data_IF_375703583669
#
_entry.id   IF_375703583669
#
_cell.length_a   1.000
_cell.length_b   1.000
_cell.length_c   1.000
_cell.angle_alpha   90.00
_cell.angle_beta   90.00
_cell.angle_gamma   90.00
#
_symmetry.space_group_name_H-M   'P 1'
#
loop_
_entity.id
_entity.type
_entity.pdbx_description
1 polymer ?
#
# COMPACT_ATOMS: atom_id res chain seq x y z
N UNK A 1 -30.17 -19.41 -20.54
CA UNK A 1 -30.69 -18.49 -19.40
C UNK A 1 -29.54 -19.33 -18.30
N UNK A 2 -29.66 -19.20 -17.57
CA UNK A 2 -28.69 -19.59 -16.18
C UNK A 2 -29.37 -20.45 -15.73
N UNK A 3 -28.45 -21.88 -15.53
CA UNK A 3 -29.00 -22.70 -14.78
C UNK A 3 -28.98 -22.88 -13.38
N UNK A 4 -30.69 -22.84 -12.28
CA UNK A 4 -30.56 -23.12 -11.48
C UNK A 4 -30.00 -24.62 -11.07
N UNK A 5 -29.37 -25.14 -9.86
CA UNK A 5 -29.04 -26.12 -8.93
C UNK A 5 -29.31 -26.22 -7.63
N UNK A 6 -30.16 -27.18 -7.71
CA UNK A 6 -30.51 -27.69 -5.75
C UNK A 6 -29.97 -28.51 -5.47
N UNK A 7 -28.47 -29.04 -5.83
CA UNK A 7 -27.45 -29.99 -5.94
C UNK A 7 -26.60 -29.55 -5.28
N UNK A 8 -26.30 -28.98 -3.73
CA UNK A 8 -25.93 -28.55 -2.88
C UNK A 8 -25.57 -30.16 -1.88
N UNK A 9 -24.41 -30.59 -2.12
CA UNK A 9 -23.78 -31.76 -1.10
C UNK A 9 -23.18 -31.56 0.27
N UNK A 10 -22.37 -30.06 0.70
CA UNK A 10 -22.01 -30.23 1.55
C UNK A 10 -21.91 -28.39 1.62
N UNK A 11 -21.42 -28.16 2.74
CA UNK A 11 -21.01 -26.51 3.23
C UNK A 11 -19.82 -27.20 4.62
N UNK A 12 -18.41 -26.51 4.66
CA UNK A 12 -18.33 -26.66 5.39
C UNK A 12 -17.46 -25.12 5.25
N UNK A 13 -17.44 -24.28 6.65
CA UNK A 13 -16.74 -22.66 6.76
C UNK A 13 -17.48 -21.97 5.34
N UNK A 14 -16.43 -21.32 4.59
CA UNK A 14 -16.49 -20.72 3.62
C UNK A 14 -16.43 -21.13 2.38
N UNK A 15 -16.47 -22.65 2.26
CA UNK A 15 -16.98 -23.53 0.91
C UNK A 15 -18.23 -24.18 1.07
N UNK A 16 -18.75 -24.56 -0.25
CA UNK A 16 -19.55 -25.31 -0.50
C UNK A 16 -19.70 -26.23 -1.87
N UNK A 17 -20.13 -27.22 -1.86
CA UNK A 17 -19.72 -28.57 -3.08
C UNK A 17 -21.45 -28.25 -3.46
N UNK A 18 -21.76 -27.95 -5.14
CA UNK A 18 -22.41 -27.96 -6.00
C UNK A 18 -22.32 -29.32 -6.85
N UNK A 19 -23.04 -30.48 -6.79
CA UNK A 19 -22.81 -31.49 -7.56
C UNK A 19 -23.87 -31.68 -9.02
N UNK A 20 -23.44 -31.79 -9.90
CA UNK A 20 -23.88 -32.06 -11.05
C UNK A 20 -24.38 -31.13 -12.38
N UNK A 21 -23.01 -29.89 -12.23
CA UNK A 21 -22.55 -28.69 -12.37
C UNK A 21 -22.15 -28.99 -14.16
N UNK A 22 -22.68 -28.17 -15.16
CA UNK A 22 -22.63 -28.29 -16.66
C UNK A 22 -22.66 -26.67 -17.05
N UNK A 23 -21.36 -26.33 -17.80
CA UNK A 23 -20.86 -25.00 -18.30
C UNK A 23 -20.64 -23.90 -17.27
N UNK A 24 -20.10 -24.33 -16.31
CA UNK A 24 -19.68 -23.70 -15.58
C UNK A 24 -18.11 -23.42 -15.73
N UNK A 25 -17.68 -21.99 -15.27
CA UNK A 25 -16.15 -21.94 -15.38
C UNK A 25 -15.61 -21.77 -14.35
N UNK A 26 -14.25 -21.56 -14.21
CA UNK A 26 -13.35 -21.40 -13.28
C UNK A 26 -13.32 -20.40 -12.60
N UNK A 27 -13.16 -19.46 -11.64
CA UNK A 27 -13.82 -17.81 -11.26
C UNK A 27 -15.00 -17.32 -11.70
N UNK A 28 -15.91 -18.35 -11.88
CA UNK A 28 -17.40 -17.85 -12.40
C UNK A 28 -17.80 -17.40 -11.11
N UNK A 29 -18.74 -16.04 -11.17
CA UNK A 29 -19.90 -15.66 -10.03
C UNK A 29 -20.89 -16.62 -9.97
N UNK A 30 -21.45 -17.14 -8.60
CA UNK A 30 -23.20 -17.37 -8.48
C UNK A 30 -23.44 -16.55 -7.44
N UNK A 31 -24.66 -16.89 -7.58
CA UNK A 31 -25.95 -16.40 -6.42
C UNK A 31 -26.25 -17.57 -6.06
N UNK A 32 -26.50 -17.76 -4.36
CA UNK A 32 -27.22 -18.50 -3.71
C UNK A 32 -28.30 -17.84 -3.09
N UNK A 33 -29.70 -18.75 -3.48
CA UNK A 33 -30.98 -18.29 -2.71
C UNK A 33 -31.10 -18.91 -1.91
N UNK A 34 -31.00 -18.37 -0.66
CA UNK A 34 -31.91 -18.89 0.57
C UNK A 34 -33.40 -19.40 0.67
N UNK A 35 -33.55 -20.13 1.65
CA UNK A 35 -35.29 -20.46 1.84
C UNK A 35 -36.05 -18.99 2.30
N UNK A 36 -34.88 -18.38 3.30
CA UNK A 36 -35.52 -17.01 3.15
C UNK A 36 -35.75 -15.98 1.83
N UNK A 37 -35.20 -16.05 1.17
CA UNK A 37 -35.08 -15.52 -0.03
C UNK A 37 -34.00 -14.29 -0.61
N UNK A 38 -33.28 -14.33 0.92
CA UNK A 38 -31.74 -13.87 1.02
C UNK A 38 -30.70 -14.44 -0.46
N UNK A 39 -30.33 -13.19 -0.88
CA UNK A 39 -29.60 -13.98 -1.82
C UNK A 39 -28.09 -13.83 -1.53
N UNK A 40 -26.98 -14.37 -1.84
CA UNK A 40 -25.78 -14.74 -0.96
C UNK A 40 -24.92 -14.95 -2.20
N UNK A 41 -23.56 -14.82 -2.52
CA UNK A 41 -22.20 -14.30 -3.83
C UNK A 41 -21.85 -15.75 -3.38
N UNK A 42 -21.12 -16.61 -4.18
CA UNK A 42 -19.98 -16.85 -4.43
C UNK A 42 -19.09 -17.17 -5.89
N UNK A 43 -17.61 -17.67 -5.91
CA UNK A 43 -17.09 -17.77 -6.62
C UNK A 43 -16.47 -19.59 -6.79
N UNK A 44 -16.44 -20.05 -7.74
CA UNK A 44 -16.10 -21.27 -8.72
C UNK A 44 -14.50 -21.75 -8.38
N UNK A 45 -14.32 -21.82 -7.24
CA UNK A 45 -12.67 -22.43 -7.10
C UNK A 45 -12.22 -23.95 -7.98
N UNK A 46 -12.91 -24.65 -8.11
CA UNK A 46 -12.16 -26.10 -8.59
C UNK A 46 -13.99 -26.26 -9.11
N UNK A 47 -13.75 -26.95 -10.58
CA UNK A 47 -14.50 -28.00 -11.28
C UNK A 47 -13.97 -29.72 -11.29
N UNK A 48 -14.65 -30.34 -10.57
CA UNK A 48 -14.28 -31.96 -10.91
C UNK A 48 -15.56 -32.85 -11.60
N UNK A 49 -15.08 -33.54 -12.05
CA UNK A 49 -15.99 -34.69 -12.48
C UNK A 49 -17.68 -33.87 -12.60
N UNK A 50 -17.68 -32.81 -13.11
CA UNK A 50 -19.12 -32.41 -12.79
C UNK A 50 -19.30 -31.40 -11.42
N UNK A 51 -18.54 -31.73 -10.31
CA UNK A 51 -18.89 -31.01 -9.51
C UNK A 51 -18.32 -29.58 -9.13
N UNK A 52 -18.72 -28.63 -8.96
CA UNK A 52 -18.27 -27.31 -8.47
C UNK A 52 -17.69 -27.20 -6.68
N UNK A 53 -16.78 -27.06 -6.68
CA UNK A 53 -16.08 -26.34 -4.96
C UNK A 53 -16.55 -24.73 -5.50
N UNK A 54 -17.62 -24.23 -4.70
CA UNK A 54 -17.14 -22.60 -4.23
C UNK A 54 -17.05 -22.04 -3.24
N UNK A 55 -16.46 -21.20 -3.26
CA UNK A 55 -16.26 -20.60 -2.31
C UNK A 55 -17.42 -18.92 -2.16
N UNK A 56 -17.99 -18.67 -0.38
CA UNK A 56 -18.87 -18.13 -0.21
C UNK A 56 -18.02 -16.49 -0.11
N UNK A 57 -18.65 -15.86 -0.34
CA UNK A 57 -18.31 -14.46 0.02
C UNK A 57 -19.07 -13.65 1.68
N UNK A 58 -20.05 -14.15 1.73
CA UNK A 58 -21.13 -14.23 2.95
C UNK A 58 -21.01 -15.52 4.04
N UNK A 59 -21.87 -15.33 5.37
CA UNK A 59 -21.56 -16.56 6.15
C UNK A 59 -22.21 -17.48 5.78
N UNK A 60 -21.73 -19.02 5.69
CA UNK A 60 -22.54 -20.47 5.32
C UNK A 60 -24.35 -20.57 6.31
N UNK A 61 -24.00 -19.55 7.50
CA UNK A 61 -25.25 -19.77 8.32
C UNK A 61 -26.55 -19.40 7.66
N UNK A 62 -27.76 -20.21 7.98
CA UNK A 62 -28.69 -20.61 7.26
C UNK A 62 -28.60 -21.20 5.47
N UNK A 63 -27.68 -21.37 4.96
CA UNK A 63 -27.67 -22.74 3.66
C UNK A 63 -27.75 -23.57 4.02
N UNK A 64 -29.28 -24.14 3.20
CA UNK A 64 -29.98 -25.45 3.47
C UNK A 64 -29.39 -26.08 2.22
N UNK A 65 -29.30 -27.86 2.45
CA UNK A 65 -28.94 -28.64 1.30
C UNK A 65 -29.71 -28.76 0.54
N UNK A 66 -31.25 -28.95 1.24
CA UNK A 66 -32.49 -29.36 0.16
C UNK A 66 -33.25 -27.92 -0.32
N UNK A 67 -33.13 -26.87 0.37
CA UNK A 67 -33.56 -25.42 -0.40
C UNK A 67 -33.34 -25.06 -0.80
N UNK A 68 -31.71 -24.70 -0.39
CA UNK A 68 -31.38 -23.33 -1.11
C UNK A 68 -31.07 -23.63 -2.94
N UNK A 69 -30.49 -22.63 -3.06
CA UNK A 69 -30.68 -22.95 -5.14
C UNK A 69 -28.91 -22.06 -5.52
N UNK A 70 -28.80 -22.62 -6.45
CA UNK A 70 -26.92 -21.91 -6.16
C UNK A 70 -27.80 -21.99 -8.01
N UNK A 71 -27.33 -20.45 -8.28
CA UNK A 71 -27.29 -19.94 -9.95
C UNK A 71 -25.77 -19.45 -10.38
N UNK A 72 -25.16 -19.66 -10.90
CA UNK A 72 -23.77 -19.20 -12.04
C UNK A 72 -23.82 -18.45 -12.79
N UNK A 73 -23.54 -17.45 -13.12
CA UNK A 73 -24.18 -16.32 -14.07
C UNK A 73 -23.22 -16.27 -14.85
N UNK A 74 -22.26 -17.24 -15.20
CA UNK A 74 -21.52 -17.21 -16.81
C UNK A 74 -20.59 -15.72 -16.84
N UNK A 75 -20.51 -15.36 -15.52
CA UNK A 75 -19.04 -14.32 -15.88
C UNK A 75 -18.36 -14.26 -14.49
N UNK A 76 -17.46 -13.95 -14.46
CA UNK A 76 -16.29 -13.91 -13.21
C UNK A 76 -16.66 -12.53 -12.66
N UNK A 77 -15.97 -12.37 -11.52
CA UNK A 77 -16.36 -10.99 -10.21
C UNK A 77 -15.48 -9.66 -11.25
N UNK A 78 -17.24 -8.84 -11.67
CA UNK A 78 -16.92 -7.16 -11.88
C UNK A 78 -17.00 -6.16 -11.20
N UNK A 79 -16.02 -5.13 -11.49
CA UNK A 79 -16.80 -4.15 -10.41
C UNK A 79 -17.22 -2.92 -11.46
N UNK A 80 -18.59 -2.31 -11.38
CA UNK A 80 -19.14 -1.39 -12.31
C UNK A 80 -17.94 0.00 -11.79
N UNK A 81 -17.13 0.36 -12.70
CA UNK A 81 -16.42 1.85 -12.52
C UNK A 81 -17.04 2.72 -13.09
N UNK A 82 -16.68 3.88 -12.84
CA UNK A 82 -17.15 5.08 -13.05
C UNK A 82 -16.22 6.09 -12.72
N UNK A 83 -16.00 7.80 -12.77
CA UNK A 83 -15.47 8.96 -12.07
C UNK A 83 -16.14 9.24 -10.91
N UNK A 84 -17.34 8.86 -10.81
CA UNK A 84 -18.70 9.15 -10.00
C UNK A 84 -17.93 8.12 -8.36
N UNK A 85 -17.30 7.15 -8.82
CA UNK A 85 -16.65 6.61 -7.26
C UNK A 85 -15.38 7.60 -6.71
N UNK A 86 -15.15 8.77 -6.97
CA UNK A 86 -14.33 9.47 -6.54
C UNK A 86 -15.49 10.41 -5.25
N UNK A 87 -14.55 10.66 -4.15
CA UNK A 87 -15.67 10.88 -2.87
C UNK A 87 -16.39 9.57 -1.93
N UNK A 88 -16.40 8.91 -2.54
CA UNK A 88 -17.51 7.73 -2.23
C UNK A 88 -16.70 6.55 -1.27
N UNK A 89 -17.19 6.23 -0.48
CA UNK A 89 -17.28 4.64 0.33
C UNK A 89 -17.62 3.77 0.14
N UNK A 90 -17.12 2.67 -0.16
CA UNK A 90 -17.24 1.71 -0.41
C UNK A 90 -16.83 0.27 0.21
N UNK A 91 -17.03 -0.86 0.37
CA UNK A 91 -17.34 -2.19 1.21
C UNK A 91 -16.12 -2.80 -0.02
N UNK A 92 -15.58 -3.87 0.82
CA UNK A 92 -14.87 -4.73 0.08
C UNK A 92 -15.02 -5.59 -1.29
N UNK A 93 -16.32 -5.43 -1.55
CA UNK A 93 -17.00 -5.75 -2.81
C UNK A 93 -17.69 -5.05 -3.63
N UNK A 94 -17.34 -3.61 -3.23
CA UNK A 94 -17.80 -2.48 -4.18
C UNK A 94 -19.08 -1.70 -3.90
N UNK A 95 -19.74 -2.30 -3.15
CA UNK A 95 -20.74 -1.68 -2.79
C UNK A 95 -20.98 -0.02 -1.72
N UNK A 96 -21.69 0.64 -2.24
CA UNK A 96 -21.64 2.05 -1.37
C UNK A 96 -21.95 1.55 0.16
N UNK A 97 -21.17 2.39 0.91
CA UNK A 97 -21.43 2.43 2.31
C UNK A 97 -21.66 3.74 2.88
N UNK A 98 -21.47 4.60 2.24
CA UNK A 98 -21.27 6.59 2.82
C UNK A 98 -22.93 7.02 2.64
N UNK A 99 -23.92 5.67 2.55
CA UNK A 99 -25.38 6.24 1.87
C UNK A 99 -25.70 6.91 1.17
N UNK A 100 -24.89 7.35 0.35
CA UNK A 100 -24.75 7.54 -1.33
C UNK A 100 -25.31 6.85 -2.23
N UNK A 101 -26.31 7.44 -3.01
CA UNK A 101 -26.77 6.23 -4.58
C UNK A 101 -25.75 5.57 -5.03
N UNK A 102 -26.46 4.04 -5.17
CA UNK A 102 -25.24 3.06 -6.23
C UNK A 102 -25.11 4.11 -7.41
N UNK A 103 -23.50 3.66 -7.89
CA UNK A 103 -23.02 4.44 -8.79
C UNK A 103 -23.58 3.80 -10.52
N UNK A 104 -23.64 4.69 -10.98
CA UNK A 104 -23.75 4.55 -12.42
C UNK A 104 -22.70 4.02 -13.36
N UNK A 105 -22.11 2.30 -13.41
CA UNK A 105 -20.84 2.46 -13.91
C UNK A 105 -21.40 2.84 -15.21
N UNK A 106 -20.11 3.57 -16.13
CA UNK A 106 -19.45 3.51 -17.60
C UNK A 106 -19.43 2.33 -18.31
N UNK A 107 -18.92 1.64 -17.45
CA UNK A 107 -18.96 -0.10 -17.66
C UNK A 107 -18.69 -0.88 -16.45
N UNK A 108 -18.41 -1.73 -17.16
CA UNK A 108 -17.62 -2.95 -16.07
C UNK A 108 -16.56 -3.94 -16.44
N UNK A 109 -15.77 -3.90 -15.37
CA UNK A 109 -14.36 -4.27 -15.38
C UNK A 109 -14.06 -5.60 -14.20
N UNK A 110 -13.49 -6.64 -14.94
CA UNK A 110 -13.42 -8.05 -14.36
C UNK A 110 -12.31 -7.60 -13.22
N UNK A 111 -12.39 -7.95 -12.02
CA UNK A 111 -11.53 -7.43 -10.86
C UNK A 111 -9.84 -8.51 -10.24
N UNK A 112 -10.29 -9.38 -11.07
CA UNK A 112 -9.16 -10.33 -11.25
C UNK A 112 -7.79 -9.32 -12.36
N UNK A 113 -8.09 -8.60 -13.19
CA UNK A 113 -7.69 -8.17 -13.93
C UNK A 113 -6.08 -8.56 -14.23
N UNK A 114 -4.64 -8.15 -14.74
CA UNK A 114 -4.17 -8.44 -15.49
C UNK A 114 -3.00 -8.11 -14.94
N UNK A 115 -1.62 -8.79 -14.52
CA UNK A 115 0.32 -8.05 -14.43
C UNK A 115 0.29 -6.88 -15.65
N UNK A 116 0.31 -6.02 -15.75
CA UNK A 116 0.90 -5.18 -16.95
C UNK A 116 1.76 -5.83 -17.48
N UNK A 117 1.90 -6.20 -18.71
CA UNK A 117 2.89 -6.38 -19.69
C UNK A 117 4.08 -5.77 -19.86
N UNK A 118 5.37 -5.93 -19.39
CA UNK A 118 6.76 -5.28 -19.24
C UNK A 118 6.70 -4.92 -20.61
N UNK A 119 6.78 -4.94 -21.72
CA UNK A 119 7.07 -4.38 -23.07
C UNK A 119 6.22 -3.18 -22.91
N UNK A 120 4.97 -3.24 -22.29
CA UNK A 120 4.38 -1.92 -22.29
C UNK A 120 4.94 -0.95 -21.05
N UNK A 121 5.17 -1.17 -20.37
CA UNK A 121 5.84 -0.31 -18.97
C UNK A 121 6.38 1.18 -19.87
N UNK A 122 6.53 2.36 -18.90
CA UNK A 122 7.68 3.30 -18.88
C UNK A 122 8.29 3.43 -17.82
N UNK A 123 9.64 3.93 -17.95
CA UNK A 123 10.47 4.03 -17.03
C UNK A 123 9.40 4.91 -15.53
N UNK A 124 10.09 4.76 -14.32
CA UNK A 124 9.36 5.77 -13.24
C UNK A 124 10.25 6.80 -13.76
N UNK A 125 10.16 8.40 -13.49
CA UNK A 125 10.69 8.83 -13.52
C UNK A 125 10.90 10.64 -13.00
N UNK A 126 9.36 10.32 -12.69
CA UNK A 126 9.07 11.77 -11.99
C UNK A 126 8.78 11.29 -10.23
N UNK A 127 8.88 12.90 -9.62
CA UNK A 127 8.54 12.43 -8.15
C UNK A 127 7.37 13.17 -8.14
N UNK A 128 7.26 12.53 -6.87
CA UNK A 128 5.91 12.19 -5.91
C UNK A 128 6.07 13.28 -4.77
N UNK A 129 5.97 13.85 -4.33
CA UNK A 129 5.88 14.80 -3.29
C UNK A 129 4.83 13.49 -2.22
N UNK A 130 5.19 13.46 -0.92
CA UNK A 130 4.67 13.11 -0.50
C UNK A 130 4.44 14.16 0.94
N UNK A 131 5.38 14.87 0.86
CA UNK A 131 4.76 15.88 2.32
C UNK A 131 5.45 15.19 3.31
N UNK A 132 6.19 14.34 3.37
CA UNK A 132 6.65 13.50 4.57
C UNK A 132 8.70 13.59 4.46
N UNK A 133 9.20 14.10 4.99
CA UNK A 133 10.90 14.57 4.93
C UNK A 133 11.71 13.29 4.46
N UNK A 134 11.37 12.48 5.68
CA UNK A 134 12.38 10.90 5.93
C UNK A 134 12.02 10.42 4.33
N UNK A 135 11.03 10.44 3.61
CA UNK A 135 10.14 10.11 2.52
C UNK A 135 11.13 10.58 1.53
N UNK A 136 10.77 12.07 0.85
CA UNK A 136 10.62 12.94 -0.16
C UNK A 136 12.39 13.51 -0.05
N UNK A 137 12.89 13.58 1.07
CA UNK A 137 13.91 13.46 0.47
C UNK A 137 15.18 12.87 0.53
N UNK A 138 15.14 11.47 1.05
CA UNK A 138 15.88 9.92 1.29
C UNK A 138 15.51 9.29 0.97
N UNK A 139 14.57 8.67 0.54
CA UNK A 139 13.87 7.55 0.07
C UNK A 139 12.68 8.11 -1.15
N UNK A 140 12.53 8.72 -1.75
CA UNK A 140 11.81 9.00 -2.38
C UNK A 140 10.78 8.26 -3.55
N UNK A 141 9.86 8.38 -3.22
CA UNK A 141 8.97 7.41 -4.22
C UNK A 141 8.60 8.24 -5.72
N UNK A 142 8.53 7.43 -6.84
CA UNK A 142 8.55 7.78 -7.98
C UNK A 142 7.47 7.19 -8.35
N UNK A 143 6.62 8.70 -9.23
CA UNK A 143 5.28 8.30 -10.02
C UNK A 143 5.43 6.36 -11.34
N UNK A 144 4.44 5.99 -10.85
CA UNK A 144 4.79 4.52 -10.85
C UNK A 144 5.39 3.34 -10.23
N UNK A 145 6.25 3.98 -9.25
CA UNK A 145 6.72 2.74 -8.12
C UNK A 145 5.96 2.08 -7.69
N UNK A 146 6.25 1.01 -7.01
CA UNK A 146 5.76 0.12 -5.95
C UNK A 146 6.62 0.36 -4.45
N UNK A 147 6.23 1.15 -3.93
CA UNK A 147 7.42 1.17 -2.72
C UNK A 147 6.03 0.91 -1.09
N UNK A 148 6.35 0.07 -0.85
CA UNK A 148 6.01 -0.65 0.37
C UNK A 148 6.39 -0.06 1.46
N UNK A 149 5.57 0.39 2.65
CA UNK A 149 5.71 0.24 4.32
C UNK A 149 5.71 -0.95 5.15
N UNK A 150 6.68 -1.06 5.82
CA UNK A 150 7.09 -2.02 7.10
C UNK A 150 6.82 -1.35 8.26
N UNK A 151 5.48 -1.88 8.69
CA UNK A 151 5.29 -1.46 10.26
C UNK A 151 5.19 -2.67 10.72
N UNK A 152 5.11 -2.42 12.15
CA UNK A 152 5.27 -3.49 13.03
C UNK A 152 3.61 -3.68 14.20
N UNK A 153 3.04 -4.02 14.76
CA UNK A 153 1.91 -4.21 15.65
C UNK A 153 1.83 -2.81 16.84
N UNK A 154 1.18 -2.01 16.60
CA UNK A 154 1.05 -1.14 17.38
C UNK A 154 1.66 0.07 17.05
N UNK A 155 2.37 0.24 15.68
CA UNK A 155 3.00 1.19 15.21
C UNK A 155 2.31 2.36 14.18
N UNK A 156 2.27 3.65 14.14
CA UNK A 156 1.33 4.41 13.28
C UNK A 156 1.37 4.39 11.82
N UNK A 157 0.85 3.31 11.56
CA UNK A 157 1.27 3.04 9.98
C UNK A 157 -0.34 3.75 9.28
N UNK A 158 -1.37 3.79 10.16
CA UNK A 158 -2.13 4.18 9.95
C UNK A 158 -2.54 5.86 9.40
N UNK A 159 -1.85 6.32 10.21
CA UNK A 159 -1.97 7.99 10.56
C UNK A 159 -0.76 8.52 9.23
N UNK A 160 0.28 7.50 8.84
CA UNK A 160 0.91 7.61 7.75
C UNK A 160 0.72 7.70 6.71
N UNK A 161 -0.05 6.51 6.40
CA UNK A 161 -1.14 6.20 5.34
C UNK A 161 -1.56 7.43 4.98
N UNK A 162 -2.95 7.83 6.07
CA UNK A 162 -3.78 9.12 5.98
C UNK A 162 -2.71 10.27 5.67
N UNK A 163 -1.85 10.65 5.86
CA UNK A 163 -1.29 11.64 5.65
C UNK A 163 -0.56 11.75 4.18
N UNK A 164 0.11 10.80 3.91
CA UNK A 164 0.70 10.68 2.59
C UNK A 164 -0.92 10.56 1.55
N UNK A 165 -1.76 10.17 1.98
CA UNK A 165 -3.29 10.26 0.87
C UNK A 165 -3.70 11.75 1.05
N UNK A 166 -3.79 12.13 1.99
CA UNK A 166 -4.28 13.72 2.26
C UNK A 166 -3.02 14.77 1.18
N UNK A 167 -1.97 15.01 1.33
CA UNK A 167 -1.29 15.64 0.90
C UNK A 167 -0.26 15.04 -0.45
N UNK A 168 -0.06 14.53 -0.79
CA UNK A 168 0.66 13.30 -1.97
C UNK A 168 0.73 14.08 -3.06
N UNK A 169 1.15 14.56 -4.11
CA UNK A 169 0.81 15.12 -5.46
C UNK A 169 2.52 14.90 -6.43
N UNK A 170 1.84 14.69 -7.34
CA UNK A 170 3.17 14.99 -8.49
C UNK A 170 3.09 16.42 -9.12
N UNK A 171 4.21 16.98 -8.98
CA UNK A 171 4.73 18.54 -9.50
C UNK A 171 5.28 18.60 -10.88
N UNK A 172 4.75 19.62 -11.25
CA UNK A 172 4.69 20.12 -12.72
C UNK A 172 3.86 19.35 -13.88
N UNK A 173 2.45 18.75 -13.42
CA UNK A 173 1.70 17.85 -14.13
C UNK A 173 0.48 18.69 -13.85
N UNK A 174 -0.51 18.45 -15.08
CA UNK A 174 -1.69 19.44 -14.98
C UNK A 174 -2.88 18.36 -15.46
N UNK A 175 -2.83 17.17 -15.42
CA UNK A 175 -3.61 15.99 -15.23
C UNK A 175 -3.91 15.62 -13.65
N UNK A 176 -4.46 15.14 -13.48
CA UNK A 176 -5.64 14.92 -11.67
C UNK A 176 -4.81 13.77 -11.31
N UNK A 177 -4.43 13.94 -9.99
CA UNK A 177 -3.92 13.31 -8.94
C UNK A 177 -5.12 12.78 -8.12
N UNK A 178 -5.27 11.54 -8.06
CA UNK A 178 -6.60 10.91 -7.05
C UNK A 178 -5.89 9.82 -6.24
N UNK A 179 -6.61 9.51 -4.99
CA UNK A 179 -5.97 8.75 -4.37
C UNK A 179 -6.90 7.29 -4.76
N UNK A 180 -6.82 5.95 -4.35
CA UNK A 180 -7.19 4.89 -4.59
C UNK A 180 -6.79 4.35 -2.85
N UNK A 181 -7.70 4.14 -2.05
CA UNK A 181 -7.30 3.63 -0.46
C UNK A 181 -7.95 2.62 -0.23
N UNK A 182 -7.32 1.06 -0.27
CA UNK A 182 -8.63 -0.27 0.08
C UNK A 182 -7.76 -0.55 1.89
N UNK A 183 -8.60 -0.47 2.65
CA UNK A 183 -7.98 -0.75 4.09
C UNK A 183 -8.53 -2.36 3.93
N UNK A 184 -7.92 -3.10 4.66
CA UNK A 184 -8.08 -4.61 4.24
C UNK A 184 -7.93 -5.07 5.96
N UNK A 185 -9.19 -5.66 6.56
CA UNK A 185 -9.27 -6.50 7.93
C UNK A 185 -8.87 -5.22 9.16
N UNK A 186 -9.11 -4.00 8.98
CA UNK A 186 -8.89 -3.14 9.75
C UNK A 186 -10.53 -3.30 10.79
N UNK A 187 -10.31 -2.31 11.98
CA UNK A 187 -10.80 -2.39 13.40
C UNK A 187 -11.60 -1.10 12.97
N UNK A 188 -13.04 -1.03 13.48
CA UNK A 188 -13.64 0.66 13.21
C UNK A 188 -13.71 1.66 13.27
N UNK A 189 -12.82 1.69 14.44
CA UNK A 189 -12.07 2.78 14.93
C UNK A 189 -11.39 3.40 13.88
N UNK A 190 -10.54 2.40 13.20
CA UNK A 190 -9.41 2.79 12.07
C UNK A 190 -10.06 2.91 10.80
N UNK A 191 -11.11 2.39 10.31
CA UNK A 191 -12.46 2.87 9.43
C UNK A 191 -13.21 4.34 9.54
N UNK A 192 -13.13 4.43 10.34
CA UNK A 192 -14.05 5.89 11.23
C UNK A 192 -13.08 6.76 11.05
N UNK A 193 -11.50 6.47 11.83
CA UNK A 193 -10.21 7.40 11.50
C UNK A 193 -10.24 8.09 9.91
N UNK A 194 -10.22 7.09 9.14
CA UNK A 194 -9.52 6.98 7.62
C UNK A 194 -11.06 8.24 7.18
N UNK A 195 -12.15 8.23 7.22
CA UNK A 195 -13.42 8.58 6.69
C UNK A 195 -13.41 9.80 7.26
N UNK A 196 -13.32 10.13 8.72
CA UNK A 196 -12.98 11.57 9.36
C UNK A 196 -11.98 12.18 8.97
N UNK A 197 -10.87 11.36 8.53
CA UNK A 197 -9.50 12.28 8.31
C UNK A 197 -9.58 12.64 6.89
N UNK A 198 -9.92 11.91 5.80
CA UNK A 198 -10.45 12.70 4.57
C UNK A 198 -11.46 13.31 4.29
N UNK A 199 -12.51 13.59 5.34
CA UNK A 199 -14.00 14.27 5.00
C UNK A 199 -13.65 15.72 6.24
N UNK A 200 -12.51 15.63 7.16
CA UNK A 200 -12.42 16.78 7.78
C UNK A 200 -10.96 17.42 6.71
N UNK A 201 -10.35 17.03 6.17
CA UNK A 201 -9.33 17.67 5.19
C UNK A 201 -9.86 18.20 3.49
N UNK A 202 -10.68 17.74 3.56
CA UNK A 202 -11.39 17.53 1.36
C UNK A 202 -10.33 16.47 1.11
N UNK A 203 -9.91 15.95 1.10
CA UNK A 203 -8.90 15.11 0.76
C UNK A 203 -10.05 13.82 0.33
N UNK A 204 -11.19 13.54 0.71
CA UNK A 204 -12.26 12.40 0.38
C UNK A 204 -12.63 12.62 -1.17
N UNK A 205 -13.01 13.91 -1.36
CA UNK A 205 -13.05 14.42 -3.34
C UNK A 205 -12.34 13.84 -3.81
N UNK A 206 -10.88 13.50 -3.69
CA UNK A 206 -9.99 13.08 -4.46
C UNK A 206 -10.01 11.63 -4.50
N UNK A 207 -10.72 11.13 -3.32
CA UNK A 207 -10.75 9.64 -2.83
C UNK A 207 -11.54 8.56 -3.07
N UNK A 208 -11.11 7.46 -3.48
CA UNK A 208 -11.96 6.26 -3.59
C UNK A 208 -11.30 5.02 -2.84
N UNK A 209 -12.45 4.96 -1.49
CA UNK A 209 -12.10 3.78 -0.42
C UNK A 209 -12.88 3.23 -0.68
N UNK A 210 -12.07 2.05 -0.30
CA UNK A 210 -12.65 0.67 0.17
C UNK A 210 -12.26 0.15 1.77
N UNK A 211 -13.32 0.02 1.99
CA UNK A 211 -13.15 -0.85 3.41
C UNK A 211 -13.72 -2.02 3.39
N UNK A 212 -12.86 -2.61 4.19
CA UNK A 212 -12.95 -3.90 4.78
C UNK A 212 -12.61 -4.80 6.38
N UNK A 213 -13.79 -5.09 7.07
CA UNK A 213 -13.64 -4.76 8.68
C UNK A 213 -13.40 -5.87 8.87
N UNK A 214 -12.26 -6.00 9.96
CA UNK A 214 -11.93 -7.53 10.58
C UNK A 214 -12.97 -8.62 10.98
N UNK A 215 -14.14 -7.77 11.32
CA UNK A 215 -15.39 -8.78 11.49
C UNK A 215 -16.16 -9.15 9.70
N UNK A 216 -15.50 -9.06 8.95
CA UNK A 216 -16.09 -9.11 7.49
C UNK A 216 -15.50 -10.37 7.16
N UNK A 217 -16.35 -11.14 6.15
CA UNK A 217 -15.57 -12.57 6.02
C UNK A 217 -14.22 -12.36 5.45
N UNK A 218 -13.09 -13.21 5.31
CA UNK A 218 -11.74 -13.64 4.60
C UNK A 218 -11.96 -13.28 2.84
N UNK A 219 -12.69 -13.97 2.44
CA UNK A 219 -13.11 -14.23 0.92
C UNK A 219 -13.34 -12.47 0.81
N UNK A 220 -13.97 -11.77 1.04
CA UNK A 220 -13.98 -10.16 1.09
C UNK A 220 -13.01 -10.07 1.23
N UNK A 221 -11.79 -10.03 2.28
CA UNK A 221 -10.67 -9.43 2.73
C UNK A 221 -9.68 -9.55 1.05
N UNK A 222 -9.82 -10.69 0.38
CA UNK A 222 -9.08 -11.09 -0.87
C UNK A 222 -10.01 -10.12 -1.56
N UNK A 223 -11.12 -9.88 -2.41
CA UNK A 223 -11.52 -8.97 -3.23
C UNK A 223 -11.04 -7.98 -3.07
N UNK A 224 -11.37 -7.01 -2.00
CA UNK A 224 -10.73 -5.78 -1.56
C UNK A 224 -9.91 -5.30 -2.53
N UNK A 225 -8.67 -5.80 -2.46
CA UNK A 225 -7.39 -4.80 -3.02
C UNK A 225 -7.38 -4.94 -4.64
N UNK A 226 -8.33 -6.57 -5.22
CA UNK A 226 -8.58 -6.25 -6.54
C UNK A 226 -9.54 -5.52 -7.06
N UNK A 227 -10.58 -5.26 -6.30
CA UNK A 227 -11.47 -4.27 -6.52
C UNK A 227 -10.81 -2.73 -6.53
N UNK A 228 -10.00 -2.48 -5.29
CA UNK A 228 -9.28 -1.37 -5.58
C UNK A 228 -8.12 -0.91 -6.84
N UNK A 229 -7.43 -2.32 -7.04
CA UNK A 229 -6.81 -1.90 -8.14
C UNK A 229 -7.67 -1.95 -9.33
N UNK A 230 -8.66 -2.36 -9.75
CA UNK A 230 -9.64 -2.44 -11.06
C UNK A 230 -10.23 -0.92 -11.05
N UNK A 231 -10.44 -0.26 -9.95
CA UNK A 231 -11.01 1.25 -10.07
C UNK A 231 -9.74 2.22 -10.42
N UNK A 232 -8.63 1.96 -9.47
CA UNK A 232 -7.20 2.58 -10.21
C UNK A 232 -6.75 3.03 -11.84
N UNK A 233 -7.08 1.41 -12.11
CA UNK A 233 -6.66 1.21 -13.65
C UNK A 233 -7.59 1.68 -14.72
N UNK A 234 -9.19 1.91 -14.22
CA UNK A 234 -9.92 2.55 -14.61
C UNK A 234 -9.58 3.88 -14.98
N UNK A 235 -9.13 4.46 -13.90
CA UNK A 235 -9.39 6.08 -13.39
C UNK A 235 -7.78 6.57 -14.14
N UNK A 236 -6.80 5.96 -13.75
CA UNK A 236 -5.42 5.86 -14.60
C UNK A 236 -5.38 5.58 -16.03
N UNK A 237 -5.70 4.95 -16.73
CA UNK A 237 -5.36 3.98 -18.10
C UNK A 237 -6.86 4.43 -19.11
N UNK A 238 -7.94 5.23 -18.58
CA UNK A 238 -9.42 5.20 -18.98
C UNK A 238 -9.23 6.54 -19.20
N UNK A 239 -9.15 7.29 -17.81
CA UNK A 239 -9.17 8.91 -17.37
C UNK A 239 -8.05 9.73 -17.56
N UNK A 240 -6.78 9.25 -17.79
CA UNK A 240 -5.54 9.74 -17.60
C UNK A 240 -4.83 10.27 -16.40
N UNK A 241 -5.94 9.61 -15.36
CA UNK A 241 -5.08 10.52 -13.89
C UNK A 241 -4.42 9.86 -13.43
N UNK A 242 -3.33 10.32 -12.96
CA UNK A 242 -2.32 9.94 -11.71
C UNK A 242 -2.69 9.48 -10.09
N UNK A 243 -2.89 8.06 -10.46
CA UNK A 243 -3.52 7.44 -8.85
C UNK A 243 -2.39 6.53 -8.31
N UNK A 244 -2.48 7.30 -6.85
CA UNK A 244 -1.87 6.42 -5.97
C UNK A 244 -2.77 5.69 -5.28
N UNK A 245 -2.61 4.28 -5.39
CA UNK A 245 -3.01 3.28 -4.51
C UNK A 245 -2.19 2.96 -3.67
N UNK A 246 -2.95 3.00 -2.30
CA UNK A 246 -2.79 2.84 -0.69
C UNK A 246 -3.55 1.55 -0.15
N UNK A 247 -2.62 0.11 0.17
CA UNK A 247 -3.36 -1.06 0.63
C UNK A 247 -3.00 -1.32 1.80
N UNK A 248 -3.78 -1.10 2.85
CA UNK A 248 -3.36 -1.42 4.09
C UNK A 248 -4.37 -1.92 4.97
N UNK A 249 -4.08 -3.35 5.20
CA UNK A 249 -2.84 -4.07 5.75
C UNK A 249 -3.09 -5.21 5.05
N UNK A 250 -1.51 -5.62 4.20
CA UNK A 250 -1.01 -6.51 3.44
C UNK A 250 -1.39 -8.04 4.15
N UNK A 251 -0.67 -7.74 5.91
CA UNK A 251 -0.74 -9.16 6.15
C UNK A 251 -2.13 -9.57 6.48
N UNK A 252 -3.25 -8.59 6.88
CA UNK A 252 -4.77 -8.95 7.04
C UNK A 252 -4.70 -10.09 5.81
N UNK A 253 -4.12 -9.17 4.38
CA UNK A 253 -4.91 -9.78 3.36
C UNK A 253 -3.77 -11.20 3.34
N UNK A 254 -2.94 -11.54 3.81
CA UNK A 254 -2.17 -12.82 3.46
C UNK A 254 -2.76 -13.88 4.59
N UNK A 255 -3.40 -13.06 5.89
CA UNK A 255 -3.82 -14.53 6.32
C UNK A 255 -5.15 -14.89 6.28
N UNK A 256 -6.03 -14.22 5.62
CA UNK A 256 -7.53 -14.33 4.81
C UNK A 256 -6.99 -15.54 3.56
N UNK A 257 -5.71 -15.25 2.87
CA UNK A 257 -5.62 -16.09 1.97
C UNK A 257 -5.44 -17.36 2.59
N UNK A 258 -3.94 -17.44 4.08
CA UNK A 258 -3.81 -18.41 5.01
C UNK A 258 -5.64 -19.25 4.96
N UNK A 259 -6.13 -18.42 5.54
CA UNK A 259 -7.47 -19.21 6.16
C UNK A 259 -7.98 -20.14 5.12
N UNK A 260 -8.26 -19.36 3.91
CA UNK A 260 -8.80 -19.86 2.66
C UNK A 260 -8.02 -21.36 2.48
N UNK A 261 -6.85 -20.96 1.97
CA UNK A 261 -6.17 -22.23 1.62
C UNK A 261 -6.11 -23.33 2.80
N UNK A 262 -6.49 -23.02 4.12
CA UNK A 262 -6.54 -24.15 5.28
C UNK A 262 -7.90 -24.98 5.20
N UNK A 263 -8.81 -23.89 4.48
CA UNK A 263 -10.46 -24.28 4.76
C UNK A 263 -10.10 -25.27 3.48
N UNK A 264 -9.79 -25.55 2.30
CA UNK A 264 -9.16 -26.02 1.05
C UNK A 264 -8.44 -27.44 1.26
N UNK A 265 -8.05 -27.21 2.57
CA UNK A 265 -6.88 -28.23 2.93
C UNK A 265 -5.67 -28.71 1.96
N UNK A 266 -5.37 -27.21 1.27
CA UNK A 266 -3.94 -27.43 0.85
C UNK A 266 -3.14 -27.62 1.41
N UNK A 267 -1.79 -28.21 0.94
CA UNK A 267 -0.26 -28.41 1.23
C UNK A 267 0.34 -26.84 1.69
N UNK A 268 0.16 -26.72 2.97
CA UNK A 268 0.94 -25.55 3.55
C UNK A 268 2.42 -25.43 3.13
N UNK A 269 2.76 -23.83 2.72
CA UNK A 269 4.16 -23.57 2.50
C UNK A 269 4.32 -22.68 3.97
N UNK A 270 5.59 -22.05 3.60
CA UNK A 270 6.30 -21.59 4.46
C UNK A 270 5.13 -20.59 5.92
N UNK A 271 5.61 -20.99 7.06
CA UNK A 271 4.64 -20.15 8.09
C UNK A 271 3.14 -20.87 8.01
N UNK A 272 2.94 -21.71 6.74
CA UNK A 272 1.40 -21.95 6.79
C UNK A 272 0.89 -20.87 6.00
N UNK A 273 1.43 -20.49 5.02
CA UNK A 273 0.44 -19.69 4.06
C UNK A 273 0.54 -20.40 2.92
N UNK A 274 0.04 -20.36 1.47
CA UNK A 274 -0.59 -21.02 0.61
C UNK A 274 1.03 -20.81 -0.33
N UNK A 275 1.82 -21.79 -1.06
CA UNK A 275 2.64 -21.69 -1.61
C UNK A 275 2.46 -20.93 -3.02
N UNK A 276 1.53 -20.63 -3.39
CA UNK A 276 1.20 -19.32 -4.64
C UNK A 276 1.17 -18.27 -3.92
N UNK A 277 1.21 -17.82 -2.53
CA UNK A 277 1.32 -16.61 -2.01
C UNK A 277 2.30 -15.37 -2.50
N UNK A 278 3.36 -15.82 -3.41
CA UNK A 278 4.47 -15.02 -3.95
C UNK A 278 3.34 -14.57 -5.52
N UNK A 279 3.37 -15.64 -5.97
CA UNK A 279 2.03 -15.36 -7.27
C UNK A 279 1.50 -14.61 -7.34
N UNK A 280 0.36 -14.79 -6.47
CA UNK A 280 -0.58 -13.57 -6.01
C UNK A 280 -0.18 -12.35 -5.43
N UNK A 281 0.39 -12.33 -4.59
CA UNK A 281 0.94 -11.18 -4.24
C UNK A 281 1.36 -10.15 -5.68
N UNK A 282 2.35 -10.80 -6.48
CA UNK A 282 2.72 -10.29 -7.60
C UNK A 282 1.72 -10.00 -8.54
N UNK A 283 0.85 -10.64 -8.57
CA UNK A 283 -0.69 -10.35 -9.42
C UNK A 283 -0.98 -9.11 -9.15
N UNK A 284 -1.07 -8.41 -8.06
CA UNK A 284 -1.57 -7.46 -7.27
C UNK A 284 -1.12 -6.20 -7.96
N UNK A 285 0.77 -6.73 -7.36
CA UNK A 285 1.42 -5.41 -7.04
C UNK A 285 1.82 -4.98 -8.76
N UNK A 286 1.84 -5.88 -9.46
CA UNK A 286 2.77 -5.91 -10.79
C UNK A 286 1.22 -5.54 -11.74
N UNK A 287 0.20 -4.49 -11.08
CA UNK A 287 -0.99 -4.13 -12.53
C UNK A 287 -0.79 -2.68 -12.08
N UNK A 288 0.58 -2.04 -11.04
CA UNK A 288 1.08 -0.72 -10.85
C UNK A 288 1.63 -0.60 -11.78
N UNK A 289 2.21 0.60 -12.17
CA UNK A 289 2.95 1.19 -13.17
C UNK A 289 2.81 2.35 -14.11
N UNK A 290 3.91 2.51 -14.82
CA UNK A 290 2.85 3.40 -16.16
C UNK A 290 3.42 2.79 -17.66
N UNK A 291 1.87 3.46 -18.33
CA UNK A 291 1.79 2.60 -19.77
C UNK A 291 2.49 3.46 -20.37
N UNK A 292 3.46 2.40 -21.52
CA UNK A 292 3.57 3.63 -23.15
C UNK A 292 2.16 4.12 -23.87
N UNK A 293 1.87 5.35 -23.81
CA UNK A 293 0.84 5.83 -24.55
C UNK A 293 -0.39 6.65 -23.85
N UNK A 294 -0.40 5.95 -22.65
CA UNK A 294 -1.26 6.70 -21.28
C UNK A 294 -0.50 7.35 -20.39
N UNK A 295 -1.59 9.02 -20.61
CA UNK A 295 -0.97 9.83 -19.60
C UNK A 295 -0.67 9.42 -18.22
N UNK A 296 -1.87 8.38 -17.72
CA UNK A 296 -2.11 8.02 -16.40
C UNK A 296 -0.99 7.23 -15.81
N UNK A 297 -1.06 7.52 -14.63
CA UNK A 297 -0.43 5.49 -14.11
C UNK A 297 -0.92 5.50 -12.55
N UNK A 298 -0.25 4.16 -12.18
CA UNK A 298 -0.42 3.98 -10.79
C UNK A 298 0.70 4.21 -10.34
N UNK A 299 1.03 4.74 -9.12
CA UNK A 299 1.94 4.54 -7.86
C UNK A 299 0.93 3.31 -6.92
N UNK A 300 1.91 2.58 -6.39
CA UNK A 300 1.39 1.49 -5.21
C UNK A 300 2.36 1.68 -3.94
N UNK A 301 1.49 2.19 -3.04
CA UNK A 301 1.88 1.80 -1.41
C UNK A 301 1.09 0.90 -0.70
N UNK A 302 2.34 -0.44 -0.81
CA UNK A 302 1.38 -1.33 0.13
C UNK A 302 2.46 -1.40 1.61
N UNK A 303 1.31 -1.29 2.36
CA UNK A 303 1.70 -1.71 3.70
C UNK A 303 1.33 -2.48 4.62
N UNK A 304 2.38 -2.86 5.39
CA UNK A 304 1.70 -4.45 6.26
C UNK A 304 2.65 -4.08 7.88
N UNK A 305 2.18 -5.23 7.98
CA UNK A 305 2.40 -5.23 9.53
C UNK A 305 3.46 -6.30 9.86
N UNK A 306 4.81 -6.40 10.10
CA UNK A 306 5.78 -7.56 10.16
C UNK A 306 5.23 -7.98 11.29
N UNK A 307 4.65 -9.80 11.20
CA UNK A 307 4.64 -10.50 12.42
C UNK A 307 6.13 -10.36 13.56
N UNK A 308 5.85 -10.12 14.55
CA UNK A 308 7.18 -10.38 15.36
C UNK A 308 8.60 -9.31 15.04
N UNK A 309 8.13 -8.14 14.20
CA UNK A 309 8.92 -7.36 13.67
C UNK A 309 10.20 -7.94 13.03
N UNK A 310 9.74 -9.35 12.59
CA UNK A 310 10.39 -10.06 11.79
C UNK A 310 10.84 -9.27 10.31
N UNK A 311 11.36 -9.14 9.72
CA UNK A 311 11.90 -8.97 7.93
C UNK A 311 11.97 -10.13 7.58
N UNK A 312 12.02 -10.98 8.13
CA UNK A 312 12.38 -12.53 7.21
C UNK A 312 11.14 -13.15 7.45
N UNK A 313 10.13 -12.82 7.73
CA UNK A 313 8.25 -13.15 7.66
C UNK A 313 8.07 -13.18 5.96
N UNK A 314 7.52 -14.40 5.77
CA UNK A 314 6.94 -14.46 4.44
C UNK A 314 6.41 -13.00 3.70
N UNK A 315 5.62 -12.58 4.17
CA UNK A 315 4.83 -11.49 3.83
C UNK A 315 5.59 -9.74 3.62
N UNK A 316 6.69 -9.67 4.49
CA UNK A 316 7.89 -8.90 4.15
C UNK A 316 8.63 -9.26 3.28
N UNK A 317 9.25 -10.33 3.20
CA UNK A 317 10.12 -10.83 2.59
C UNK A 317 9.60 -10.87 0.79
N UNK A 318 8.32 -11.76 0.51
CA UNK A 318 8.37 -11.46 -0.51
C UNK A 318 7.53 -10.54 -1.40
N UNK A 319 6.96 -8.78 -0.46
CA UNK A 319 6.87 -8.03 -0.65
C UNK A 319 8.23 -7.27 -1.36
N UNK A 320 8.75 -7.39 -0.57
CA UNK A 320 10.49 -6.78 -0.79
C UNK A 320 11.30 -7.34 -2.13
N UNK A 321 10.95 -8.05 -2.30
CA UNK A 321 11.46 -8.77 -3.77
C UNK A 321 10.37 -8.36 -4.85
N UNK A 322 9.20 -8.52 -5.23
CA UNK A 322 8.39 -8.02 -5.90
C UNK A 322 8.91 -6.35 -6.22
N UNK A 323 8.62 -5.49 -5.27
CA UNK A 323 8.42 -4.13 -5.08
C UNK A 323 10.14 -3.53 -5.41
N UNK A 324 10.34 -2.31 -5.26
CA UNK A 324 11.20 -1.38 -5.87
C UNK A 324 11.61 -0.38 -4.17
N UNK A 325 11.90 -1.23 -3.74
CA UNK A 325 12.22 -0.70 -2.21
C UNK A 325 11.52 -1.26 -1.01
N UNK A 326 11.89 -0.06 0.16
CA UNK A 326 10.78 -0.26 1.47
C UNK A 326 10.75 0.81 2.06
N UNK A 327 9.76 1.16 3.11
CA UNK A 327 10.00 2.66 4.05
C UNK A 327 9.46 1.14 5.44
N UNK A 328 10.75 1.70 6.39
CA UNK A 328 10.62 0.78 7.65
C UNK A 328 10.27 1.81 9.08
N UNK A 329 9.32 1.37 9.61
CA UNK A 329 8.70 2.09 10.90
C UNK A 329 9.47 1.40 12.19
N UNK A 330 10.38 2.17 12.52
CA UNK A 330 11.18 1.94 13.52
C UNK A 330 10.38 2.20 14.78
N UNK A 331 10.05 0.84 15.91
CA UNK A 331 9.81 0.97 17.30
C UNK A 331 10.65 1.77 18.19
N UNK A 332 12.02 1.78 18.38
CA UNK A 332 13.27 2.68 18.91
C UNK A 332 12.50 4.11 18.81
N UNK A 333 12.54 4.50 17.36
CA UNK A 333 12.10 6.13 16.97
C UNK A 333 10.84 6.11 18.02
N UNK A 334 9.47 5.24 17.95
CA UNK A 334 8.33 5.72 17.94
C UNK A 334 8.28 5.66 19.90
N UNK A 335 9.03 4.80 20.76
CA UNK A 335 8.97 5.17 22.20
C UNK A 335 10.14 6.48 22.39
N UNK A 336 10.94 6.96 21.14
CA UNK A 336 11.52 8.58 21.66
C UNK A 336 10.54 9.45 21.26
N UNK A 337 9.04 9.09 20.71
CA UNK A 337 8.46 10.48 20.06
C UNK A 337 8.59 10.84 18.87
N UNK A 338 9.44 10.22 18.13
CA UNK A 338 9.31 10.66 16.86
C UNK A 338 8.55 10.08 16.09
N UNK A 339 7.63 10.94 15.27
CA UNK A 339 6.61 10.90 14.34
C UNK A 339 6.54 11.50 12.85
N UNK A 340 6.75 10.87 12.14
CA UNK A 340 6.41 10.14 11.99
C UNK A 340 7.66 8.42 12.41
N UNK A 341 7.61 7.56 12.60
CA UNK A 341 9.05 7.07 13.27
C UNK A 341 9.55 6.44 11.98
N UNK A 342 10.27 6.72 10.73
CA UNK A 342 10.42 6.60 9.78
C UNK A 342 12.04 5.84 10.09
N UNK A 343 12.41 4.72 10.14
CA UNK A 343 13.96 4.63 10.40
C UNK A 343 14.13 4.55 9.18
N UNK A 344 15.43 5.70 8.36
CA UNK A 344 15.90 5.99 7.27
C UNK A 344 17.12 5.21 6.74
N UNK A 345 17.79 4.75 7.42
CA UNK A 345 18.72 3.55 7.37
C UNK A 345 18.63 2.06 6.59
N UNK A 346 17.94 1.46 7.38
CA UNK A 346 17.39 0.20 6.55
C UNK A 346 16.07 0.43 5.40
N UNK A 347 15.96 1.82 5.35
CA UNK A 347 14.48 2.10 4.38
C UNK A 347 15.59 2.35 3.09
N UNK A 348 14.94 1.81 1.81
CA UNK A 348 15.41 1.86 0.80
C UNK A 348 14.57 2.24 -0.70
N UNK A 349 14.78 3.30 -0.74
CA UNK A 349 13.80 3.58 -2.87
C UNK A 349 14.89 3.36 -3.86
N UNK A 350 14.66 2.27 -4.41
CA UNK A 350 15.59 1.89 -5.50
C UNK A 350 15.48 2.33 -7.03
N UNK A 351 14.83 3.81 -6.89
CA UNK A 351 14.16 3.92 -8.04
C UNK A 351 14.20 5.87 -7.77
N UNK A 352 14.86 6.19 -6.12
CA UNK A 352 14.77 7.03 -5.92
C UNK A 352 15.58 8.23 -7.00
N UNK A 353 16.67 7.72 -7.19
CA UNK A 353 17.59 8.45 -8.07
C UNK A 353 17.18 9.21 -9.27
N UNK A 354 15.62 8.16 -10.08
CA UNK A 354 15.39 8.82 -11.23
C UNK A 354 14.43 9.77 -11.37
N UNK A 355 13.86 9.79 -10.22
CA UNK A 355 13.16 11.02 -9.34
C UNK A 355 13.67 12.60 -8.81
N UNK A 356 14.62 13.13 -9.09
CA UNK A 356 15.46 13.83 -8.07
C UNK A 356 16.14 14.19 -8.97
N UNK A 357 16.81 16.03 -8.96
CA UNK A 357 17.68 16.15 -9.20
C UNK A 357 17.20 17.72 -10.53
N UNK A 358 17.99 17.95 -11.23
CA UNK A 358 17.45 19.61 -11.88
C UNK A 358 16.38 19.37 -13.22
N UNK A 359 15.28 19.83 -12.86
CA UNK A 359 14.19 20.04 -13.60
C UNK A 359 12.86 19.02 -12.41
N UNK A 360 13.47 18.24 -11.78
CA UNK A 360 12.74 17.67 -10.72
C UNK A 360 12.08 17.91 -9.34
N UNK A 361 13.22 18.06 -8.70
CA UNK A 361 13.44 18.55 -7.44
C UNK A 361 14.37 19.64 -7.48
N UNK A 362 15.34 19.93 -7.34
CA UNK A 362 16.81 20.47 -6.78
C UNK A 362 17.87 19.57 -7.14
N UNK A 363 18.78 20.94 -7.78
CA UNK A 363 20.39 20.60 -8.20
C UNK A 363 20.75 19.48 -7.17
N UNK A 364 20.83 20.62 -5.93
CA UNK A 364 21.88 19.60 -4.81
C UNK A 364 20.90 18.47 -4.12
N UNK A 365 19.86 17.82 -4.66
CA UNK A 365 19.15 16.92 -3.59
C UNK A 365 19.37 16.01 -3.68
N UNK A 366 20.28 15.13 -4.72
CA UNK A 366 21.42 14.05 -4.38
C UNK A 366 22.60 13.91 -3.42
N UNK A 367 23.32 15.47 -3.46
CA UNK A 367 24.28 15.68 -3.17
C UNK A 367 23.91 15.54 -1.39
N UNK A 368 22.35 16.63 -1.26
CA UNK A 368 22.06 16.67 0.35
C UNK A 368 21.94 15.49 0.91
N UNK A 369 21.22 14.49 0.17
CA UNK A 369 20.76 13.24 0.47
C UNK A 369 21.54 12.32 0.72
N UNK A 370 22.91 12.08 0.15
CA UNK A 370 24.12 11.37 0.28
C UNK A 370 24.06 11.58 1.46
N UNK A 371 25.11 12.94 1.96
CA UNK A 371 25.62 13.82 2.92
C UNK A 371 24.62 13.53 4.18
N UNK A 372 23.28 13.78 4.07
CA UNK A 372 22.57 13.66 5.51
C UNK A 372 22.60 11.91 5.67
N UNK A 373 22.15 11.21 4.90
CA UNK A 373 22.19 9.75 5.48
C UNK A 373 23.63 9.13 5.75
N UNK A 374 24.93 9.89 5.47
CA UNK A 374 25.93 9.48 5.92
C UNK A 374 26.08 9.58 6.90
N UNK A 375 25.96 11.12 6.99
CA UNK A 375 26.01 11.55 8.88
C UNK A 375 25.51 11.48 9.72
N UNK A 376 24.22 10.57 9.35
CA UNK A 376 23.23 9.74 10.05
C UNK A 376 23.46 8.52 10.49
N UNK A 377 24.37 7.89 9.30
CA UNK A 377 24.82 6.70 9.71
C UNK A 377 26.11 6.91 11.12
N UNK A 378 27.14 7.67 10.58
CA UNK A 378 28.27 7.74 11.67
C UNK A 378 27.91 8.76 13.14
N UNK A 379 26.31 9.19 13.21
CA UNK A 379 25.88 9.34 14.27
C UNK A 379 25.65 8.31 14.69
N UNK A 380 24.80 7.53 14.11
CA UNK A 380 24.09 6.23 14.95
C UNK A 380 25.23 5.41 15.21
N UNK A 381 26.52 5.56 14.68
CA UNK A 381 27.96 4.54 15.11
C UNK A 381 28.45 5.14 16.00
N UNK A 382 28.83 6.70 16.61
CA UNK A 382 29.06 7.06 17.59
C UNK A 382 28.45 6.95 18.86
N UNK A 383 26.70 6.96 18.85
CA UNK A 383 26.03 6.67 19.99
C UNK A 383 26.12 5.00 20.47
N UNK A 384 25.98 4.53 19.33
CA UNK A 384 26.55 2.75 20.04
C UNK A 384 27.95 2.96 20.63
N UNK A 385 28.91 3.41 20.07
CA UNK A 385 30.38 3.45 20.89
C UNK A 385 30.06 4.23 21.85
N UNK A 386 29.25 4.81 22.19
CA UNK A 386 29.47 5.99 23.99
C UNK A 386 28.41 5.08 24.61
N UNK A 387 27.40 4.24 24.18
CA UNK A 387 27.36 3.04 25.21
C UNK A 387 27.70 2.02 25.77
N UNK A 388 28.89 1.22 24.54
CA UNK A 388 29.56 0.79 25.32
C UNK A 388 31.19 1.30 25.75
N UNK A 389 31.59 1.79 25.25
CA UNK A 389 32.99 2.45 25.73
C UNK A 389 33.10 3.70 26.61
N UNK A 390 31.63 4.27 27.10
CA UNK A 390 31.58 5.38 27.79
C UNK A 390 31.89 6.93 26.13
N UNK A 391 31.47 7.72 26.92
CA UNK A 391 31.56 9.16 26.71
C UNK A 391 32.52 9.65 26.00
N UNK A 392 33.97 9.39 27.04
CA UNK A 392 35.61 9.89 27.29
C UNK A 392 36.03 9.49 26.00
N UNK A 393 35.33 8.25 25.63
CA UNK A 393 36.23 7.27 24.63
C UNK A 393 36.11 7.87 23.04
N UNK A 394 34.82 9.07 23.03
CA UNK A 394 34.63 9.94 21.89
C UNK A 394 35.44 10.76 21.28
N UNK A 395 35.89 10.79 19.91
CA UNK A 395 36.42 12.01 19.93
C UNK A 395 35.65 13.40 19.38
N UNK A 396 36.09 14.59 19.59
CA UNK A 396 34.92 15.86 19.50
C UNK A 396 34.26 15.81 18.33
N UNK A 397 34.92 15.45 17.38
CA UNK A 397 34.17 15.13 15.75
C UNK A 397 33.00 13.60 16.09
N UNK A 398 33.40 12.82 16.25
CA UNK A 398 32.28 11.71 17.20
C UNK A 398 31.02 12.13 17.52
N UNK A 399 31.53 13.54 18.62
CA UNK A 399 30.77 14.11 19.67
C UNK A 399 29.55 15.05 18.42
N UNK A 400 30.25 15.17 17.77
CA UNK A 400 29.69 16.66 16.65
C UNK A 400 28.24 15.47 16.16
N UNK A 401 28.83 14.17 15.15
CA UNK A 401 27.86 13.46 14.76
C UNK A 401 26.87 12.78 15.37
N UNK A 402 27.00 12.21 16.43
CA UNK A 402 26.33 11.86 17.62
C UNK A 402 25.01 12.95 18.10
N UNK A 403 25.54 13.94 17.94
CA UNK A 403 24.25 15.55 18.11
C UNK A 403 23.98 15.87 16.61
N UNK A 404 24.32 15.67 15.47
CA UNK A 404 23.99 16.05 14.75
C UNK A 404 22.68 14.46 14.32
N UNK A 405 22.87 13.43 15.01
CA UNK A 405 22.24 12.27 14.46
C UNK A 405 20.75 12.37 15.52
N UNK A 406 20.76 13.10 17.02
CA UNK A 406 19.55 13.80 17.42
C UNK A 406 18.90 14.47 16.83
N UNK A 407 19.37 15.84 16.50
CA UNK A 407 19.00 16.82 15.57
C UNK A 407 18.36 16.21 14.26
N UNK A 408 18.83 15.23 13.80
CA UNK A 408 17.96 14.54 12.78
C UNK A 408 17.22 13.97 12.74
N UNK A 409 16.78 12.90 14.31
CA UNK A 409 15.92 12.32 14.39
C UNK A 409 14.45 13.74 15.08
N UNK A 410 14.60 14.41 15.90
CA UNK A 410 13.60 15.53 16.28
C UNK A 410 13.42 16.15 15.24
N UNK A 411 14.06 16.59 14.46
CA UNK A 411 13.89 18.00 13.47
C UNK A 411 13.98 17.45 11.73
N UNK A 412 14.54 16.77 11.37
CA UNK A 412 14.11 16.23 10.42
C UNK A 412 13.06 14.84 10.17
N UNK A 413 13.26 14.15 10.95
CA UNK A 413 12.67 12.74 10.66
C UNK A 413 11.30 13.02 11.39
N UNK A 414 11.29 14.03 12.35
CA UNK A 414 10.05 14.22 13.16
C UNK A 414 9.16 15.41 12.87
N UNK A 415 8.24 15.42 12.26
CA UNK A 415 7.52 16.40 11.91
C UNK A 415 5.99 16.30 11.73
N UNK A 416 5.25 15.23 12.65
CA UNK A 416 3.98 14.96 12.99
C UNK A 416 3.14 14.78 12.04
N UNK A 417 1.90 14.37 12.15
CA UNK A 417 1.25 13.62 11.39
C UNK A 417 0.33 14.57 10.09
N UNK A 418 0.10 16.13 10.60
CA UNK A 418 -0.24 17.45 10.04
C UNK A 418 0.45 18.15 9.02
N UNK A 419 1.45 17.77 9.27
CA UNK A 419 2.57 18.78 8.66
C UNK A 419 3.32 18.17 7.25
N UNK A 420 2.43 19.10 6.36
CA UNK A 420 2.71 19.12 4.87
C UNK A 420 4.39 19.98 4.25
N UNK A 421 5.55 19.29 4.11
CA UNK A 421 6.85 20.23 4.23
C UNK A 421 7.13 19.76 2.68
N UNK A 422 7.30 20.78 1.75
CA UNK A 422 7.36 21.11 0.18
C UNK A 422 9.16 19.89 0.38
N UNK A 423 9.46 19.63 -1.14
CA UNK A 423 10.55 19.15 -1.12
C UNK A 423 12.04 20.18 -0.60
N UNK A 424 11.58 21.71 -1.14
CA UNK A 424 12.47 22.98 -0.65
C UNK A 424 12.76 22.87 0.37
N UNK A 425 11.42 23.06 1.52
CA UNK A 425 11.66 23.03 3.03
C UNK A 425 12.27 22.31 3.86
N UNK A 426 11.94 20.93 2.39
CA UNK A 426 13.08 19.43 3.31
C UNK A 426 14.28 19.63 3.14
N UNK A 427 14.98 20.02 1.81
CA UNK A 427 16.37 20.05 1.26
C UNK A 427 17.04 21.34 2.32
N UNK A 428 16.65 22.05 2.35
CA UNK A 428 16.83 23.47 3.53
C UNK A 428 16.87 23.38 5.21
N UNK A 429 15.85 22.33 5.42
CA UNK A 429 16.05 21.56 6.72
C UNK A 429 16.96 20.82 6.55
N UNK A 430 17.46 19.97 5.51
CA UNK A 430 18.38 18.84 5.57
C UNK A 430 20.15 20.06 5.63
N UNK A 431 20.17 20.71 5.30
CA UNK A 431 21.17 22.07 5.18
C UNK A 431 21.41 22.53 5.94
N UNK A 432 20.11 23.15 7.14
CA UNK A 432 20.46 23.71 8.35
C UNK A 432 20.89 22.77 9.33
N UNK A 433 20.95 21.40 9.11
CA UNK A 433 21.20 20.29 10.52
C UNK A 433 23.49 20.23 9.52
N UNK A 434 23.18 20.06 8.42
CA UNK A 434 24.59 19.87 8.08
C UNK A 434 25.13 20.96 8.40
N UNK A 435 24.42 22.26 8.59
CA UNK A 435 25.51 23.29 9.36
C UNK A 435 26.23 22.99 10.72
N UNK A 436 25.37 21.62 11.56
CA UNK A 436 26.03 21.53 12.47
C UNK A 436 27.67 20.66 12.36
N UNK A 437 27.54 21.01 11.22
CA UNK A 437 29.50 19.75 10.63
C UNK A 437 30.09 20.95 9.96
N UNK A 438 31.28 20.86 10.47
CA UNK A 438 32.15 21.47 9.89
C UNK A 438 32.39 21.24 7.89
N UNK A 439 32.35 22.37 7.31
CA UNK A 439 32.87 22.05 5.69
C UNK A 439 32.98 21.22 5.23
N UNK A 440 34.62 20.87 6.40
CA UNK A 440 35.63 19.74 5.46
C UNK A 440 34.99 18.19 5.64
N UNK A 441 33.86 17.96 6.62
CA UNK A 441 33.04 17.11 7.18
C UNK A 441 32.41 16.27 6.09
N UNK A 442 31.88 17.82 5.14
CA UNK A 442 30.44 17.59 4.17
C UNK A 442 31.37 17.15 2.64
N UNK A 443 31.99 15.73 2.66
CA UNK A 443 32.71 14.75 1.59
C UNK A 443 32.04 14.45 0.65
N UNK A 444 30.29 14.58 0.48
CA UNK A 444 29.64 14.30 -0.58
C UNK A 444 29.24 15.25 -1.29
N UNK A 445 29.37 16.24 -1.05
CA UNK A 445 28.87 17.81 -1.68
C UNK A 445 30.30 18.23 -2.09
N UNK A 446 29.82 19.13 -3.65
CA UNK A 446 30.57 19.92 -4.06
C UNK A 446 31.06 20.88 -3.78
N UNK A 447 32.24 21.93 -3.92
CA UNK A 447 32.82 22.99 -3.28
C UNK A 447 31.85 23.61 -4.03
N UNK A 448 31.19 24.10 -4.99
CA UNK A 448 30.27 24.70 -6.32
C UNK A 448 29.16 24.53 -5.16
N UNK A 449 28.50 23.97 -4.56
CA UNK A 449 27.02 23.34 -3.99
C UNK A 449 27.41 23.93 -2.06
N UNK A 450 28.40 23.55 -1.96
CA UNK A 450 28.58 24.08 -0.65
C UNK A 450 28.87 25.82 -0.66
N UNK A 451 29.32 26.02 -1.65
CA UNK A 451 29.43 27.42 -1.50
C UNK A 451 28.21 28.31 -1.91
N UNK A 452 27.28 27.79 -2.99
CA UNK A 452 25.85 27.73 -2.90
C UNK A 452 24.89 28.27 -1.59
N UNK A 453 25.12 27.18 -0.61
CA UNK A 453 23.70 26.35 0.11
C UNK A 453 24.70 26.78 1.39
N UNK A 454 25.40 26.01 1.75
CA UNK A 454 26.05 26.29 3.13
C UNK A 454 26.47 27.34 3.72
N UNK A 455 25.58 27.55 4.70
CA UNK A 455 25.42 29.26 5.59
C UNK A 455 24.38 30.01 4.86
N UNK A 456 23.61 29.88 4.27
CA UNK A 456 23.03 30.87 3.53
C UNK A 456 21.41 30.21 3.54
N UNK A 457 20.88 29.39 4.35
CA UNK A 457 19.65 28.74 4.49
C UNK A 457 19.81 29.13 6.06
N UNK A 458 18.59 29.98 6.55
CA UNK A 458 18.36 30.18 7.12
C UNK A 458 17.37 29.05 8.69
#
# INVERSE_FOLDING_TARGET
>A
MPKEYRTIQEVAGPLMLVKGVEGVAYDELGEIQLSSGEKRRCKVLEINEGNALVQLFESSTGINLESSKVRFLGRSMELGVSGDMLGRVFDGLGRPIDGGPEILPDKRADVNGLPMNPAARNYPQEFIQTGVSAIDGLNTLVRGQKLPIFSASGLPHAQLAAQIARQAKVRGTTEPFVVVFAAMGITFEESDFFVKSFQETGAIDRTVLFVNLANDPAVERIATPRMALTAAEYLAFEKDMHVLVILTDITNYADALREVSAARKEVPGRRGYPGYMYTDLASLYERAGRQKGKAGSITLIPILTMPEDDKTHPIPDLTGYITEGQIILSRELYRKNIAPPIDVLPSLSRLKDKGIGEGKTRKDHAATMNQLFAAYARGKEAKELMVVLGEAALTETDKLYANFADAFEREYVSQGYRTDRSVEETLDLGWKLLQMLPRSELKRISDALLDEYYGKVE
#
